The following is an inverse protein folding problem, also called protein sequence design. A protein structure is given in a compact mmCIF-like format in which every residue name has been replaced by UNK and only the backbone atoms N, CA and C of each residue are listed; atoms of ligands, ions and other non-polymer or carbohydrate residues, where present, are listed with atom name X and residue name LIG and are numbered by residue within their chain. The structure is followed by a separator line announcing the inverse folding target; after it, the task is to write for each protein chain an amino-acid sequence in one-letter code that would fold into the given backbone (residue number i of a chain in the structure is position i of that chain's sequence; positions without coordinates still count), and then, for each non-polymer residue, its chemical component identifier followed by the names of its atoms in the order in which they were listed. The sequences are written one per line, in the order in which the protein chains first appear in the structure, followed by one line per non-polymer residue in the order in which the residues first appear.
data_IF_489872859206
#
_entry.id   IF_489872859206
#
_cell.length_a   1.000
_cell.length_b   1.000
_cell.length_c   1.000
_cell.angle_alpha   90.00
_cell.angle_beta   90.00
_cell.angle_gamma   90.00
#
_symmetry.space_group_name_H-M   'P 1'
#
loop_
_entity.id
_entity.type
_entity.pdbx_description
1 polymer ?
#
# COMPACT_ATOMS: atom_id res chain seq x y z
N UNK A 1 14.09 -17.74 -16.18
CA UNK A 1 15.54 -17.17 -16.80
C UNK A 1 15.61 -15.92 -15.11
N UNK A 2 17.21 -15.74 -15.06
CA UNK A 2 17.54 -15.13 -13.79
C UNK A 2 18.01 -14.01 -14.31
N UNK A 3 16.57 -12.74 -13.38
CA UNK A 3 16.50 -11.82 -13.55
C UNK A 3 17.79 -10.90 -13.88
N UNK A 4 18.47 -10.29 -14.84
CA UNK A 4 19.67 -9.74 -14.96
C UNK A 4 19.45 -8.37 -13.82
N UNK A 5 20.58 -8.37 -12.29
CA UNK A 5 21.16 -7.67 -11.45
C UNK A 5 21.42 -6.57 -11.79
N UNK A 6 21.15 -5.45 -12.80
CA UNK A 6 21.85 -4.23 -13.51
C UNK A 6 21.54 -3.55 -12.14
N UNK A 7 22.70 -3.93 -11.00
CA UNK A 7 23.17 -3.02 -9.73
C UNK A 7 24.69 -2.21 -10.17
N UNK A 8 24.40 -0.99 -10.56
CA UNK A 8 25.90 0.09 -10.88
C UNK A 8 26.81 -0.29 -9.85
N UNK A 9 26.35 -0.57 -8.86
CA UNK A 9 27.53 -0.49 -7.72
C UNK A 9 28.05 -2.33 -7.13
N UNK A 10 27.73 -2.96 -8.08
CA UNK A 10 28.94 -3.99 -7.42
C UNK A 10 30.23 -4.19 -7.29
N UNK A 11 30.65 -3.22 -8.25
CA UNK A 11 32.23 -3.18 -8.78
C UNK A 11 33.09 -2.15 -8.13
N UNK A 12 32.66 -1.80 -6.95
CA UNK A 12 34.14 -1.01 -6.61
C UNK A 12 34.55 -1.85 -4.80
N UNK A 13 35.53 -2.12 -4.83
CA UNK A 13 36.56 -1.92 -3.92
C UNK A 13 36.22 -3.04 -2.45
N UNK A 14 36.28 -3.99 -2.21
CA UNK A 14 36.84 -4.92 -1.19
C UNK A 14 37.82 -4.71 -0.37
N UNK A 15 37.98 -3.74 0.04
CA UNK A 15 38.92 -3.65 1.00
C UNK A 15 38.77 -2.75 2.57
N UNK A 16 38.15 -3.83 3.13
CA UNK A 16 37.77 -3.29 4.19
C UNK A 16 38.13 -4.65 5.56
N UNK A 17 38.94 -4.47 6.22
CA UNK A 17 39.49 -5.43 7.56
C UNK A 17 38.57 -6.36 7.90
N UNK A 18 38.62 -7.19 8.21
CA UNK A 18 37.86 -8.56 8.72
C UNK A 18 38.01 -7.83 10.87
N UNK A 19 36.76 -7.40 10.81
CA UNK A 19 37.22 -7.74 12.36
C UNK A 19 36.19 -9.08 12.78
N UNK A 20 36.94 -9.58 13.99
CA UNK A 20 36.31 -11.04 14.08
C UNK A 20 34.80 -10.95 14.99
N UNK A 21 33.63 -11.63 14.42
CA UNK A 21 32.70 -11.78 15.26
C UNK A 21 30.93 -11.94 15.05
N UNK A 22 31.38 -11.46 13.40
CA UNK A 22 29.75 -11.30 12.43
C UNK A 22 30.08 -12.12 10.96
N UNK A 23 29.55 -13.23 11.48
CA UNK A 23 29.12 -13.85 9.93
C UNK A 23 28.36 -12.80 9.24
N UNK A 24 29.30 -12.77 7.75
CA UNK A 24 29.04 -11.15 6.76
C UNK A 24 27.68 -12.11 6.42
N UNK A 25 26.62 -11.23 6.80
CA UNK A 25 25.05 -11.09 6.31
C UNK A 25 25.15 -11.73 4.58
N UNK A 26 26.31 -11.38 4.04
CA UNK A 26 26.74 -11.85 2.45
C UNK A 26 26.86 -13.37 2.17
N UNK A 27 26.29 -14.46 3.33
CA UNK A 27 26.22 -15.62 2.94
C UNK A 27 25.33 -16.07 1.86
N UNK A 28 25.56 -15.58 0.70
CA UNK A 28 24.89 -16.23 -0.75
C UNK A 28 23.26 -16.37 -0.55
N UNK A 29 22.94 -15.65 -0.36
CA UNK A 29 21.24 -15.44 -0.24
C UNK A 29 20.54 -14.21 -1.07
N UNK A 30 20.09 -14.98 -2.68
CA UNK A 30 19.90 -13.95 -3.98
C UNK A 30 19.50 -12.71 -3.22
N UNK A 31 18.56 -12.29 -2.32
CA UNK A 31 18.09 -11.69 -1.89
C UNK A 31 18.70 -10.72 -1.59
N UNK A 32 19.72 -10.44 -0.91
CA UNK A 32 21.05 -9.78 -0.22
C UNK A 32 21.62 -8.86 -1.46
N UNK A 33 22.08 -9.83 -2.40
CA UNK A 33 22.41 -9.50 -3.98
C UNK A 33 21.71 -8.64 -4.05
N UNK A 34 20.40 -8.87 -4.74
CA UNK A 34 19.51 -8.35 -5.28
C UNK A 34 19.12 -6.83 -4.83
N UNK A 35 19.23 -6.84 -3.27
CA UNK A 35 18.63 -5.99 -2.91
C UNK A 35 20.23 -4.62 -2.24
N UNK A 36 21.27 -4.85 -2.82
CA UNK A 36 22.77 -4.15 -2.29
C UNK A 36 22.29 -2.85 -3.66
N UNK A 37 22.55 -1.38 -2.43
CA UNK A 37 22.37 -0.39 -3.15
C UNK A 37 20.87 0.21 -3.42
N UNK A 38 19.72 -0.40 -2.90
CA UNK A 38 18.63 -0.24 -3.36
C UNK A 38 17.75 -0.82 -4.51
N UNK A 39 16.70 -0.71 -5.46
CA UNK A 39 16.28 -1.31 -6.27
C UNK A 39 15.73 -0.42 -7.02
N UNK A 40 15.90 0.64 -6.63
CA UNK A 40 15.40 2.38 -7.67
C UNK A 40 16.76 3.19 -8.04
N UNK A 41 16.34 3.53 -9.16
CA UNK A 41 16.97 4.68 -9.57
C UNK A 41 16.12 5.86 -10.34
N UNK A 42 16.83 7.44 -10.13
CA UNK A 42 16.15 8.62 -10.88
C UNK A 42 16.89 8.80 -12.21
N UNK A 43 16.08 9.03 -13.64
CA UNK A 43 16.73 8.93 -14.77
C UNK A 43 15.87 10.32 -15.28
N UNK A 44 16.83 10.83 -15.62
CA UNK A 44 16.23 12.09 -16.50
C UNK A 44 15.72 11.81 -17.97
N UNK A 45 14.22 12.24 -18.04
CA UNK A 45 13.50 12.11 -19.45
C UNK A 45 14.07 13.02 -20.49
N UNK A 46 14.72 13.90 -20.65
CA UNK A 46 14.97 14.66 -21.42
C UNK A 46 16.68 14.78 -21.13
N UNK A 47 17.37 15.19 -22.22
CA UNK A 47 18.39 15.11 -22.56
C UNK A 47 19.45 16.32 -22.14
N UNK A 48 20.12 16.13 -21.39
CA UNK A 48 21.17 18.22 -20.94
C UNK A 48 22.54 17.65 -21.86
N UNK A 49 22.94 17.61 -23.04
CA UNK A 49 23.85 17.74 -23.57
C UNK A 49 24.96 18.57 -24.10
N UNK A 50 23.88 19.77 -23.96
CA UNK A 50 25.40 20.87 -24.07
C UNK A 50 24.66 22.71 -23.32
N UNK A 51 25.11 23.62 -23.82
CA UNK A 51 24.51 24.97 -23.06
C UNK A 51 23.23 25.22 -23.39
N UNK A 52 22.66 24.63 -24.76
CA UNK A 52 21.24 25.23 -24.78
C UNK A 52 20.25 24.05 -24.40
N UNK A 53 20.40 23.11 -23.94
CA UNK A 53 19.50 21.85 -23.53
C UNK A 53 19.35 22.83 -22.36
N UNK A 54 20.89 22.87 -21.41
CA UNK A 54 21.00 23.04 -19.90
C UNK A 54 20.09 24.56 -20.04
N UNK A 55 20.22 25.59 -20.80
CA UNK A 55 19.24 27.02 -20.94
C UNK A 55 18.00 26.51 -20.38
N UNK A 56 17.42 25.62 -21.23
CA UNK A 56 16.38 25.11 -21.63
C UNK A 56 15.48 24.48 -19.87
N UNK A 57 16.41 23.19 -19.66
CA UNK A 57 15.70 22.20 -18.74
C UNK A 57 16.02 23.09 -17.52
N UNK A 58 16.94 23.92 -17.18
CA UNK A 58 17.07 24.95 -15.85
C UNK A 58 17.26 26.23 -16.21
N UNK A 59 17.90 27.30 -15.79
CA UNK A 59 17.86 28.87 -15.78
C UNK A 59 18.65 28.87 -17.27
N UNK A 60 17.91 30.07 -17.86
CA UNK A 60 16.92 31.09 -17.89
C UNK A 60 15.80 30.44 -18.17
N UNK A 61 15.00 29.18 -18.49
CA UNK A 61 14.29 28.50 -18.68
C UNK A 61 13.30 28.22 -18.18
N UNK A 62 13.87 27.31 -17.19
CA UNK A 62 12.51 27.40 -15.84
C UNK A 62 11.82 28.08 -15.35
N UNK A 63 12.48 29.43 -15.43
CA UNK A 63 11.43 30.86 -14.61
C UNK A 63 10.27 30.71 -15.32
N UNK A 64 10.50 30.74 -16.56
CA UNK A 64 9.13 31.12 -17.52
C UNK A 64 8.01 30.12 -17.02
N UNK A 65 8.06 28.71 -17.16
CA UNK A 65 7.53 27.68 -16.28
C UNK A 65 6.81 27.71 -15.25
N UNK A 66 7.65 28.61 -14.11
CA UNK A 66 7.23 28.91 -12.75
C UNK A 66 6.24 29.85 -12.51
N UNK A 67 6.73 30.77 -13.77
CA UNK A 67 5.60 31.96 -13.51
C UNK A 67 4.57 31.66 -14.34
N UNK A 68 4.85 30.42 -15.54
CA UNK A 68 3.01 30.16 -15.59
C UNK A 68 2.24 29.43 -15.08
N UNK A 69 2.80 28.63 -14.05
CA UNK A 69 2.25 27.55 -13.26
C UNK A 69 1.64 28.79 -11.93
N UNK A 70 2.73 29.88 -11.78
CA UNK A 70 2.43 30.82 -10.60
C UNK A 70 0.74 31.35 -10.85
N UNK A 71 0.48 31.80 -12.29
CA UNK A 71 -0.57 32.19 -12.62
C UNK A 71 -0.98 31.94 -13.24
N UNK A 72 -1.28 30.00 -13.40
CA UNK A 72 -2.01 29.24 -13.58
C UNK A 72 -1.54 27.90 -13.18
N UNK A 73 -2.28 27.46 -11.75
CA UNK A 73 -1.66 26.27 -11.10
C UNK A 73 -2.06 24.87 -12.02
N UNK A 74 -3.50 24.73 -12.19
CA UNK A 74 -3.37 23.74 -12.95
C UNK A 74 -2.45 23.08 -13.76
N UNK A 75 -1.42 24.18 -14.49
CA UNK A 75 -0.58 24.01 -15.68
C UNK A 75 0.95 22.92 -15.10
N UNK A 76 0.41 22.91 -13.37
CA UNK A 76 1.76 21.56 -12.48
C UNK A 76 1.55 20.64 -13.38
N UNK A 77 0.28 19.98 -13.73
CA UNK A 77 0.11 18.69 -13.99
C UNK A 77 0.55 18.45 -15.61
N UNK A 78 1.04 19.57 -16.58
CA UNK A 78 1.43 18.96 -17.67
C UNK A 78 2.72 19.61 -18.23
N UNK A 79 3.21 20.33 -16.71
CA UNK A 79 4.86 21.22 -17.28
C UNK A 79 5.82 20.31 -16.08
N UNK A 80 4.72 19.31 -15.07
CA UNK A 80 5.85 18.70 -13.85
C UNK A 80 5.54 17.26 -13.97
N UNK A 81 6.36 16.78 -13.75
CA UNK A 81 6.04 15.08 -13.10
C UNK A 81 4.63 14.77 -12.11
N UNK A 82 4.51 15.95 -12.05
CA UNK A 82 3.37 15.24 -10.75
C UNK A 82 2.39 14.69 -11.13
N UNK A 83 1.85 14.47 -12.34
CA UNK A 83 0.95 13.79 -12.97
C UNK A 83 1.01 12.50 -13.14
N UNK A 84 2.54 12.02 -13.12
CA UNK A 84 3.05 10.12 -13.38
C UNK A 84 3.32 10.36 -12.22
N UNK A 85 3.43 10.69 -10.95
CA UNK A 85 3.90 10.19 -9.83
C UNK A 85 3.54 10.06 -8.97
N UNK A 86 3.42 8.85 -7.96
CA UNK A 86 2.81 8.48 -6.71
C UNK A 86 3.64 8.54 -4.97
N UNK A 87 2.93 9.33 -4.24
CA UNK A 87 3.62 8.50 -3.38
C UNK A 87 3.55 7.09 -2.42
N UNK A 88 4.46 6.35 -2.19
CA UNK A 88 3.78 5.35 -1.35
C UNK A 88 4.72 5.52 0.11
N UNK A 89 3.62 5.81 0.89
CA UNK A 89 3.91 6.53 1.96
C UNK A 89 3.43 5.12 3.29
N UNK A 90 4.73 4.70 4.04
CA UNK A 90 4.59 4.25 5.54
C UNK A 90 5.17 4.50 6.53
N UNK A 91 4.94 3.84 7.73
CA UNK A 91 5.50 4.16 9.46
C UNK A 91 6.05 2.88 9.84
N UNK A 92 6.04 2.09 8.70
CA UNK A 92 6.75 0.75 9.08
C UNK A 92 6.02 -0.01 10.56
N UNK A 93 4.74 0.13 10.58
CA UNK A 93 4.61 -0.62 12.13
C UNK A 93 3.22 -1.96 11.52
N UNK A 94 3.42 -1.90 9.93
CA UNK A 94 2.57 -3.18 9.81
C UNK A 94 2.89 -4.28 8.16
N UNK A 95 4.43 -4.29 8.38
CA UNK A 95 5.34 -4.61 7.18
C UNK A 95 4.64 -5.82 7.16
N UNK A 96 4.37 -6.46 6.13
CA UNK A 96 4.07 -7.82 5.80
C UNK A 96 3.51 -8.87 6.82
N UNK A 97 4.43 -9.97 7.12
CA UNK A 97 3.76 -10.52 7.99
C UNK A 97 5.06 -10.21 9.60
N UNK A 98 5.72 -9.16 9.02
CA UNK A 98 6.97 -9.18 10.34
C UNK A 98 6.29 -7.89 11.40
N UNK A 99 5.32 -7.20 11.32
CA UNK A 99 4.85 -6.20 12.21
C UNK A 99 5.35 -4.90 12.05
N UNK A 100 5.73 -4.25 13.68
CA UNK A 100 6.44 -3.25 13.46
C UNK A 100 7.87 -3.36 13.82
N UNK A 101 8.34 -3.17 11.95
CA UNK A 101 10.22 -2.88 12.06
C UNK A 101 10.60 -1.84 12.01
N UNK A 102 10.04 -0.37 12.08
CA UNK A 102 10.41 0.79 11.90
C UNK A 102 10.26 0.98 10.24
N UNK A 103 10.22 2.31 9.92
CA UNK A 103 10.31 2.69 8.97
C UNK A 103 11.54 2.60 8.08
N UNK A 104 13.28 2.68 8.24
CA UNK A 104 14.06 2.26 7.70
C UNK A 104 14.51 0.60 7.47
N UNK A 105 13.42 -0.17 7.90
CA UNK A 105 13.56 -1.82 7.67
C UNK A 105 11.97 -2.00 6.39
N UNK A 106 11.14 -1.28 6.51
CA UNK A 106 10.17 -1.03 5.57
C UNK A 106 10.72 -0.49 4.04
N UNK A 107 11.67 -0.27 3.82
CA UNK A 107 12.27 0.76 2.41
C UNK A 107 11.97 -0.42 1.45
N UNK A 108 12.78 -1.59 2.21
CA UNK A 108 12.74 -2.34 1.23
C UNK A 108 11.53 -3.22 0.37
N UNK A 109 10.44 -3.51 1.20
CA UNK A 109 9.07 -3.58 0.33
C UNK A 109 8.58 -2.10 -0.21
N UNK A 110 8.86 -0.87 0.32
CA UNK A 110 8.39 0.43 -0.65
C UNK A 110 8.95 0.54 -1.91
N UNK A 111 10.27 0.40 -1.89
CA UNK A 111 11.09 0.39 -2.94
C UNK A 111 10.42 -0.93 -4.06
N UNK A 112 9.99 -2.31 -3.45
CA UNK A 112 9.39 -3.26 -4.38
C UNK A 112 8.40 -2.44 -4.84
N UNK A 113 6.94 -1.80 -4.07
CA UNK A 113 6.14 -1.00 -4.45
C UNK A 113 6.01 -0.46 -5.72
N UNK A 114 7.53 0.32 -5.24
CA UNK A 114 7.40 1.45 -6.49
C UNK A 114 8.03 0.67 -8.12
N UNK A 115 8.66 -0.04 -7.83
CA UNK A 115 8.96 -0.99 -9.14
C UNK A 115 7.83 -1.29 -9.63
N UNK A 116 7.04 -2.05 -8.94
CA UNK A 116 5.69 -2.58 -9.55
C UNK A 116 4.67 -1.49 -10.37
N UNK A 117 4.72 -0.30 -9.63
CA UNK A 117 3.86 0.75 -9.71
C UNK A 117 4.41 1.07 -11.37
N UNK A 118 6.15 0.97 -11.20
CA UNK A 118 6.94 1.29 -12.46
C UNK A 118 6.66 0.30 -13.77
N UNK A 119 7.07 -0.87 -13.52
CA UNK A 119 6.88 -2.29 -14.54
C UNK A 119 5.36 -2.48 -14.91
N UNK A 120 4.14 -2.27 -13.93
CA UNK A 120 3.06 -3.08 -14.55
C UNK A 120 1.87 -1.70 -14.60
N UNK A 121 1.91 -0.77 -14.03
CA UNK A 121 1.02 0.36 -13.61
C UNK A 121 1.65 1.82 -14.74
N UNK A 122 3.15 1.49 -15.61
CA UNK A 122 4.41 2.35 -15.99
C UNK A 122 3.62 3.70 -15.03
N UNK A 123 3.34 4.04 -14.19
CA UNK A 123 3.58 4.90 -13.05
C UNK A 123 4.85 5.13 -12.32
N UNK A 124 5.57 6.70 -12.02
CA UNK A 124 6.54 6.82 -11.27
C UNK A 124 5.75 6.62 -9.70
N UNK A 125 6.91 6.16 -9.04
CA UNK A 125 6.38 5.88 -7.65
C UNK A 125 7.74 6.36 -6.28
N UNK A 126 7.74 6.98 -5.39
CA UNK A 126 8.66 7.36 -4.38
C UNK A 126 8.07 6.91 -3.54
N UNK A 127 9.27 5.84 -2.60
CA UNK A 127 9.19 5.55 -1.15
C UNK A 127 9.08 6.79 -0.46
N UNK A 128 8.28 7.06 0.78
CA UNK A 128 8.47 7.95 1.89
C UNK A 128 8.17 7.08 3.06
N UNK A 129 9.08 6.56 3.83
CA UNK A 129 8.83 5.99 5.29
C UNK A 129 9.35 6.64 6.26
N UNK A 130 8.59 7.12 7.23
CA UNK A 130 7.99 8.49 8.03
C UNK A 130 8.45 7.92 9.22
N UNK A 131 9.35 8.18 9.72
CA UNK A 131 9.35 8.11 11.27
C UNK A 131 9.08 8.83 12.29
N UNK A 132 7.01 8.44 12.36
CA UNK A 132 6.24 9.16 13.42
C UNK A 132 4.73 7.71 13.20
N UNK A 133 4.60 7.70 14.20
CA UNK A 133 3.40 6.86 14.87
C UNK A 133 2.31 7.84 14.91
N UNK A 134 1.95 8.92 15.19
CA UNK A 134 0.92 9.76 15.42
C UNK A 134 0.44 10.07 14.30
N UNK A 135 -1.01 9.86 14.13
CA UNK A 135 -1.91 9.79 12.97
C UNK A 135 -1.84 11.17 12.65
N UNK A 136 -1.96 12.17 13.25
CA UNK A 136 -2.01 13.70 12.71
C UNK A 136 -1.00 13.77 12.28
N UNK A 137 0.59 13.89 13.02
CA UNK A 137 1.35 14.19 12.40
C UNK A 137 1.86 13.40 10.95
N UNK A 138 1.21 11.97 10.55
CA UNK A 138 1.47 11.81 9.12
C UNK A 138 0.52 12.22 8.36
N UNK A 139 -0.85 12.65 8.84
CA UNK A 139 -1.50 13.21 7.81
C UNK A 139 -1.06 14.57 7.70
N UNK A 140 -0.55 15.22 8.22
CA UNK A 140 0.55 16.91 8.17
C UNK A 140 0.99 17.01 7.28
N UNK A 141 1.93 15.89 7.52
CA UNK A 141 3.47 15.26 6.93
C UNK A 141 2.94 15.32 5.30
N UNK A 142 2.31 14.15 5.07
CA UNK A 142 1.49 14.16 3.74
C UNK A 142 1.20 15.28 3.11
N UNK A 143 0.16 15.98 3.88
CA UNK A 143 -0.67 17.64 3.32
C UNK A 143 0.59 18.14 2.94
N UNK A 144 1.66 18.13 2.82
CA UNK A 144 2.82 19.17 3.00
C UNK A 144 3.23 18.47 1.38
N UNK A 145 3.32 16.96 1.58
CA UNK A 145 4.52 16.87 0.49
C UNK A 145 3.51 16.51 -0.78
N UNK A 146 2.18 17.06 -0.79
CA UNK A 146 1.04 16.23 -1.27
C UNK A 146 1.44 17.09 -2.82
N UNK A 147 1.79 18.54 -2.77
CA UNK A 147 1.93 19.41 -4.16
C UNK A 147 2.84 18.58 -5.16
N UNK A 148 3.66 18.06 -4.57
CA UNK A 148 4.60 16.91 -5.34
C UNK A 148 4.53 15.87 -6.23
N UNK A 149 3.37 15.38 -5.61
CA UNK A 149 2.39 14.35 -6.47
C UNK A 149 1.20 14.42 -7.13
N UNK A 150 1.22 13.13 -7.85
CA UNK A 150 -0.45 13.18 -8.32
C UNK A 150 -1.24 12.32 -7.35
N UNK A 151 -0.26 11.20 -6.49
CA UNK A 151 -1.17 10.41 -5.69
C UNK A 151 -0.79 10.30 -4.75
N UNK A 152 -1.81 9.43 -3.61
CA UNK A 152 -1.19 8.87 -2.43
C UNK A 152 -1.30 7.75 -2.35
N UNK A 153 -0.28 6.18 -2.14
CA UNK A 153 -0.68 5.17 -1.77
C UNK A 153 0.09 5.44 -0.38
N UNK A 154 -1.16 4.30 0.44
CA UNK A 154 -0.16 4.39 2.25
C UNK A 154 -0.37 2.80 1.77
N UNK A 155 0.84 2.35 2.57
CA UNK A 155 1.26 0.99 2.79
C UNK A 155 1.61 0.34 4.38
N UNK A 156 1.30 -0.83 4.37
CA UNK A 156 2.05 -1.19 5.61
C UNK A 156 1.62 -0.34 7.11
N UNK A 157 0.95 0.55 7.00
CA UNK A 157 0.29 1.02 8.63
C UNK A 157 -0.47 0.11 9.18
N UNK A 158 -0.50 0.01 10.21
CA UNK A 158 -1.33 -0.78 11.53
C UNK A 158 -2.65 -0.14 11.85
N UNK A 159 -3.58 -1.00 11.88
CA UNK A 159 -4.70 -0.86 12.65
C UNK A 159 -5.12 -0.61 13.62
N UNK A 160 -6.04 0.56 14.57
CA UNK A 160 -6.60 1.15 13.33
C UNK A 160 -6.38 1.91 13.00
N UNK A 161 -4.86 2.43 13.03
CA UNK A 161 -4.46 3.91 12.56
C UNK A 161 -4.67 4.26 11.46
N UNK A 162 -4.44 3.19 10.52
CA UNK A 162 -4.36 3.76 8.87
C UNK A 162 -5.98 3.86 8.33
N UNK A 163 -6.89 3.49 9.06
CA UNK A 163 -8.47 4.00 8.47
C UNK A 163 -8.63 4.90 8.95
N UNK A 164 -8.02 5.74 10.31
CA UNK A 164 -8.04 7.23 10.36
C UNK A 164 -7.39 8.46 9.76
N UNK A 165 -6.10 7.86 9.22
CA UNK A 165 -4.90 8.45 8.70
C UNK A 165 -5.98 8.53 7.17
N UNK A 166 -6.16 7.70 6.29
CA UNK A 166 -6.82 7.48 5.11
C UNK A 166 -7.63 8.49 5.03
N UNK A 167 -8.92 8.16 5.92
CA UNK A 167 -9.90 9.62 6.17
C UNK A 167 -9.61 10.86 6.17
N UNK A 168 -8.74 10.97 7.02
CA UNK A 168 -8.42 12.07 7.17
C UNK A 168 -7.78 12.86 6.00
N UNK A 169 -6.96 11.98 5.40
CA UNK A 169 -5.87 12.18 3.90
C UNK A 169 -6.91 12.17 2.58
N UNK A 170 -8.19 11.61 2.81
CA UNK A 170 -9.21 11.67 1.66
C UNK A 170 -10.05 13.32 1.78
N UNK A 171 -10.62 12.90 2.93
CA UNK A 171 -10.82 14.90 2.86
C UNK A 171 -9.82 15.96 2.92
N UNK A 172 -8.51 16.31 3.29
CA UNK A 172 -7.99 16.84 3.16
C UNK A 172 -7.53 16.96 1.45
N UNK A 173 -6.93 16.62 0.74
CA UNK A 173 -6.17 15.97 0.03
C UNK A 173 -7.05 16.04 -1.48
N UNK A 174 -6.81 16.96 -2.48
CA UNK A 174 -7.03 16.88 -3.87
C UNK A 174 -6.91 15.99 -4.92
N UNK A 175 -5.82 15.02 -4.29
CA UNK A 175 -5.14 13.83 -5.34
C UNK A 175 -5.79 12.64 -4.84
N UNK A 176 -6.15 11.56 -5.45
CA UNK A 176 -6.60 10.19 -4.89
C UNK A 176 -5.60 9.75 -3.88
N UNK A 177 -6.07 8.92 -2.60
CA UNK A 177 -5.31 8.48 -1.35
C UNK A 177 -6.17 7.17 -1.32
N UNK A 178 -5.07 6.19 -1.76
CA UNK A 178 -5.65 4.71 -1.80
C UNK A 178 -5.20 3.58 -0.91
N UNK A 179 -5.54 3.08 0.59
CA UNK A 179 -4.76 2.11 0.91
C UNK A 179 -4.19 0.77 0.53
N UNK A 180 -3.58 0.24 0.12
CA UNK A 180 -3.58 -0.68 -0.50
C UNK A 180 -3.68 -2.22 -0.38
N UNK A 181 -3.33 -2.31 1.18
CA UNK A 181 -3.55 -3.42 1.80
C UNK A 181 -5.06 -3.48 2.36
N UNK A 182 -5.78 -2.10 2.04
CA UNK A 182 -7.29 -2.63 2.31
C UNK A 182 -8.06 -1.89 1.05
N UNK A 183 -8.05 -1.51 0.00
CA UNK A 183 -8.90 -2.02 -0.91
C UNK A 183 -8.70 -2.70 -2.04
N UNK A 184 -6.73 -2.80 -1.92
CA UNK A 184 -6.15 -3.89 -3.00
C UNK A 184 -6.38 -5.20 -2.45
N UNK A 185 -6.66 -5.53 -1.77
CA UNK A 185 -6.40 -6.83 -1.19
C UNK A 185 -7.94 -6.80 -1.55
N UNK A 186 -9.31 -5.81 -0.93
CA UNK A 186 -10.34 -6.11 -0.99
C UNK A 186 -10.83 -6.29 -2.61
N UNK A 187 -10.05 -5.22 -3.91
CA UNK A 187 -10.43 -5.70 -5.24
C UNK A 187 -9.93 -6.93 -5.48
N UNK A 188 -8.75 -7.67 -5.32
CA UNK A 188 -8.34 -8.83 -5.74
C UNK A 188 -9.19 -10.20 -5.03
N UNK A 189 -9.46 -9.96 -3.81
CA UNK A 189 -10.72 -11.12 -2.90
C UNK A 189 -11.82 -11.26 -3.78
N UNK A 190 -12.48 -9.82 -4.21
CA UNK A 190 -14.05 -10.26 -4.99
C UNK A 190 -13.67 -10.37 -6.56
N UNK A 191 -12.47 -10.24 -7.35
CA UNK A 191 -12.39 -10.47 -8.69
C UNK A 191 -12.29 -12.59 -8.75
N UNK A 192 -11.08 -12.51 -7.86
CA UNK A 192 -11.05 -14.11 -7.08
C UNK A 192 -12.52 -15.18 -7.20
N UNK A 193 -13.14 -13.95 -6.02
CA UNK A 193 -14.82 -14.51 -6.07
C UNK A 193 -15.85 -14.79 -6.81
N UNK A 194 -15.35 -13.71 -7.44
CA UNK A 194 -16.45 -13.49 -8.96
C UNK A 194 -15.98 -14.84 -9.85
N UNK A 195 -14.99 -14.97 -10.22
CA UNK A 195 -14.34 -16.30 -11.35
C UNK A 195 -14.63 -17.32 -10.34
N UNK A 196 -14.58 -17.76 -9.03
CA UNK A 196 -14.91 -18.63 -8.26
C UNK A 196 -16.45 -19.28 -8.38
N UNK A 197 -17.23 -18.20 -8.34
CA UNK A 197 -18.52 -18.79 -8.33
C UNK A 197 -19.43 -18.55 -9.76
N UNK A 198 -18.78 -17.94 -10.73
CA UNK A 198 -18.85 -18.38 -12.67
C UNK A 198 -18.53 -19.92 -12.56
N UNK A 199 -17.07 -20.20 -12.09
CA UNK A 199 -17.01 -22.08 -12.41
C UNK A 199 -18.03 -22.61 -11.41
N UNK A 200 -18.63 -22.40 -10.75
CA UNK A 200 -19.47 -22.99 -9.58
C UNK A 200 -20.93 -22.95 -9.88
N UNK A 201 -20.68 -21.74 -11.02
CA UNK A 201 -22.47 -21.97 -11.51
C UNK A 201 -23.36 -20.70 -10.80
N UNK A 202 -22.78 -20.64 -9.80
CA UNK A 202 -23.26 -19.96 -8.28
C UNK A 202 -23.11 -18.17 -8.89
N UNK A 203 -23.98 -18.03 -8.01
CA UNK A 203 -24.08 -15.57 -7.80
C UNK A 203 -23.72 -15.43 -6.45
N UNK A 204 -23.07 -14.08 -6.55
CA UNK A 204 -22.16 -14.21 -5.21
C UNK A 204 -23.82 -13.71 -3.93
N UNK A 205 -24.42 -13.60 -4.51
CA UNK A 205 -25.73 -13.69 -3.20
C UNK A 205 -26.88 -14.63 -2.97
N UNK A 206 -25.70 -15.93 -3.31
CA UNK A 206 -25.87 -17.23 -3.33
C UNK A 206 -24.89 -18.07 -1.82
N UNK A 207 -23.35 -16.84 -1.84
CA UNK A 207 -22.54 -17.36 -1.39
C UNK A 207 -23.15 -16.97 0.02
N UNK A 208 -22.12 -17.58 0.93
CA UNK A 208 -22.13 -17.23 2.40
C UNK A 208 -20.33 -17.20 2.98
N UNK A 209 -19.82 -15.97 3.31
CA UNK A 209 -18.44 -16.09 3.65
C UNK A 209 -18.44 -15.70 4.80
N UNK A 210 -16.92 -16.51 5.21
CA UNK A 210 -16.24 -16.76 6.51
C UNK A 210 -14.87 -15.97 6.20
N UNK A 211 -15.03 -14.88 6.88
CA UNK A 211 -13.01 -14.32 7.09
C UNK A 211 -12.82 -14.36 8.50
N UNK A 212 -11.45 -14.61 8.78
CA UNK A 212 -10.77 -15.02 9.34
C UNK A 212 -9.55 -13.67 9.35
N UNK A 213 -9.96 -12.34 10.40
CA UNK A 213 -9.38 -11.50 10.21
C UNK A 213 -10.25 -10.50 10.96
N UNK A 214 -10.06 -9.25 11.72
CA UNK A 214 -10.76 -8.23 11.06
C UNK A 214 -9.61 -6.90 11.62
N UNK A 215 -8.76 -7.48 11.18
CA UNK A 215 -7.95 -5.92 10.62
C UNK A 215 -8.15 -5.10 9.29
N UNK A 216 -7.32 -4.33 9.08
CA UNK A 216 -7.33 -3.40 7.58
C UNK A 216 -8.19 -4.42 6.50
N UNK A 217 -7.33 -5.72 6.01
CA UNK A 217 -7.85 -6.20 4.88
C UNK A 217 -9.50 -6.90 4.84
N UNK A 218 -9.26 -7.31 5.91
CA UNK A 218 -10.90 -8.12 6.61
C UNK A 218 -11.73 -7.24 6.22
N UNK A 219 -11.57 -6.03 7.04
CA UNK A 219 -12.78 -4.97 7.03
C UNK A 219 -12.97 -4.66 5.82
N UNK A 220 -12.17 -4.20 4.71
CA UNK A 220 -12.03 -3.73 3.76
C UNK A 220 -12.83 -4.58 2.84
N UNK A 221 -12.55 -6.17 3.08
CA UNK A 221 -12.99 -7.18 1.65
C UNK A 221 -14.55 -7.46 2.36
N UNK A 222 -14.71 -7.19 3.92
CA UNK A 222 -16.48 -7.97 4.31
C UNK A 222 -17.18 -6.49 3.45
N UNK A 223 -17.15 -5.15 3.87
CA UNK A 223 -17.46 -4.19 2.72
C UNK A 223 -17.58 -4.05 1.13
N UNK A 224 -16.31 -4.49 0.73
CA UNK A 224 -16.82 -4.63 -0.76
C UNK A 224 -17.23 -5.92 -1.09
N UNK A 225 -17.75 -7.03 -0.64
CA UNK A 225 -18.03 -8.19 -0.52
C UNK A 225 -19.63 -7.74 -0.37
N UNK A 226 -20.24 -7.00 0.71
CA UNK A 226 -22.00 -6.81 0.60
C UNK A 226 -21.61 -5.93 -0.24
N UNK A 227 -21.34 -4.40 -0.68
CA UNK A 227 -21.85 -3.84 -1.74
C UNK A 227 -21.71 -4.18 -2.87
N UNK A 228 -20.57 -5.55 -3.72
CA UNK A 228 -20.89 -6.26 -4.24
C UNK A 228 -22.03 -7.33 -4.30
N UNK A 229 -22.94 -7.59 -3.48
CA UNK A 229 -24.56 -8.47 -3.51
C UNK A 229 -23.69 -9.93 -2.91
N UNK A 230 -23.07 -10.05 -1.56
CA UNK A 230 -22.85 -11.42 -1.06
C UNK A 230 -23.84 -11.60 -0.69
N UNK A 231 -24.19 -12.56 -0.07
CA UNK A 231 -25.33 -13.16 0.45
C UNK A 231 -25.25 -12.92 1.64
N UNK A 232 -24.61 -13.57 2.24
CA UNK A 232 -24.11 -12.86 3.54
C UNK A 232 -22.32 -13.21 4.03
N UNK A 233 -21.80 -12.42 4.57
CA UNK A 233 -20.35 -12.58 5.10
C UNK A 233 -20.25 -12.44 6.53
N UNK A 234 -19.65 -13.26 7.53
CA UNK A 234 -19.13 -13.58 8.95
C UNK A 234 -17.49 -13.26 8.91
N UNK A 235 -17.63 -11.94 9.96
CA UNK A 235 -16.01 -11.90 10.25
C UNK A 235 -15.60 -12.44 11.27
N UNK A 236 -14.29 -13.06 11.44
CA UNK A 236 -14.14 -13.48 13.16
C UNK A 236 -12.89 -12.07 13.58
N UNK A 237 -12.58 -12.18 14.79
CA UNK A 237 -11.11 -11.55 15.61
C UNK A 237 -10.80 -12.83 16.26
N UNK A 238 -9.62 -12.64 16.89
CA UNK A 238 -8.84 -13.30 18.17
C UNK A 238 -9.86 -13.47 18.82
N UNK A 239 -11.45 -13.06 19.26
CA UNK A 239 -12.18 -13.34 20.54
C UNK A 239 -13.31 -13.94 19.71
N UNK A 240 -13.31 -14.49 18.42
CA UNK A 240 -14.39 -14.85 17.55
C UNK A 240 -15.24 -14.02 16.80
N UNK A 241 -16.11 -14.52 16.26
CA UNK A 241 -17.14 -13.91 15.17
C UNK A 241 -17.89 -12.29 15.82
N UNK A 242 -17.31 -11.81 14.96
CA UNK A 242 -17.82 -10.08 14.55
C UNK A 242 -19.33 -10.02 15.33
N UNK A 243 -19.75 -9.84 16.18
CA UNK A 243 -21.28 -9.44 16.48
C UNK A 243 -21.87 -8.96 17.40
N UNK A 244 -23.02 -7.98 17.05
CA UNK A 244 -23.71 -6.79 18.03
C UNK A 244 -23.95 -7.08 19.43
N UNK A 245 -23.57 -8.22 19.71
CA UNK A 245 -23.86 -8.92 21.20
C UNK A 245 -21.96 -8.84 22.01
N UNK A 246 -21.62 -8.19 20.88
CA UNK A 246 -20.35 -8.19 21.97
C UNK A 246 -19.88 -6.62 22.03
N UNK A 247 -19.74 -6.48 23.65
CA UNK A 247 -19.08 -5.55 24.17
C UNK A 247 -17.57 -5.04 23.87
N UNK A 248 -17.22 -5.64 23.48
CA UNK A 248 -15.91 -5.14 23.51
C UNK A 248 -14.83 -4.61 21.89
N UNK A 249 -15.99 -4.73 21.39
CA UNK A 249 -15.55 -4.05 19.79
C UNK A 249 -15.01 -2.67 19.63
N UNK A 250 -13.94 -2.38 18.81
CA UNK A 250 -13.14 -1.00 18.68
C UNK A 250 -14.92 -0.54 18.05
N UNK A 251 -14.89 0.73 17.66
CA UNK A 251 -15.87 1.30 16.47
C UNK A 251 -15.53 1.16 15.43
N UNK A 252 -14.67 0.69 14.07
CA UNK A 252 -14.48 0.07 13.24
C UNK A 252 -15.47 -1.41 13.15
N UNK A 253 -14.96 -2.08 14.00
CA UNK A 253 -15.55 -3.17 14.39
C UNK A 253 -17.41 -3.46 14.71
N UNK A 254 -17.64 -2.00 15.54
CA UNK A 254 -19.17 -2.55 15.43
C UNK A 254 -19.45 -1.77 14.30
N UNK A 255 -18.94 -1.25 13.22
CA UNK A 255 -19.47 -0.74 12.38
C UNK A 255 -19.85 -1.85 11.26
N UNK A 256 -18.68 -2.55 11.78
CA UNK A 256 -18.42 -3.74 10.39
C UNK A 256 -19.79 -4.89 10.95
N UNK A 257 -19.71 -5.04 12.55
CA UNK A 257 -21.14 -5.60 12.76
C UNK A 257 -22.54 -5.25 12.53
N UNK A 258 -22.34 -4.09 12.03
CA UNK A 258 -23.65 -3.06 11.27
C UNK A 258 -24.14 -3.78 10.31
N UNK A 259 -23.45 -4.31 9.28
CA UNK A 259 -23.80 -4.43 8.01
C UNK A 259 -23.01 -6.08 7.45
N UNK A 260 -22.58 -6.28 8.30
CA UNK A 260 -22.18 -8.46 7.88
C UNK A 260 -23.18 -9.03 8.97
N UNK A 261 -22.91 -10.18 8.87
CA UNK A 261 -23.60 -11.27 9.93
C UNK A 261 -25.08 -11.42 10.33
N UNK A 262 -25.47 -11.64 8.42
CA UNK A 262 -27.03 -11.41 8.53
C UNK A 262 -27.58 -12.71 9.20
N UNK A 263 -26.67 -13.61 9.19
CA UNK A 263 -27.02 -15.29 10.06
C UNK A 263 -27.06 -15.44 11.15
N UNK A 264 -26.59 -13.67 12.16
CA UNK A 264 -26.69 -13.82 13.25
C UNK A 264 -25.65 -14.84 14.26
N UNK A 265 -24.62 -15.31 13.76
CA UNK A 265 -23.78 -15.96 14.30
C UNK A 265 -22.80 -15.42 15.29
N UNK A 266 -22.36 -16.62 15.98
CA UNK A 266 -21.13 -15.90 17.61
C UNK A 266 -20.72 -16.75 17.96
N UNK A 267 -19.64 -16.83 18.84
CA UNK A 267 -18.73 -17.77 19.06
C UNK A 267 -17.68 -18.03 17.95
N UNK A 268 -17.19 -19.17 17.82
CA UNK A 268 -15.78 -19.57 17.49
C UNK A 268 -16.05 -19.32 15.68
N UNK A 269 -14.80 -18.88 15.25
CA UNK A 269 -14.29 -19.04 13.92
C UNK A 269 -15.08 -21.09 13.13
N UNK A 270 -14.53 -21.41 13.78
CA UNK A 270 -14.73 -23.04 14.01
C UNK A 270 -16.57 -23.31 13.73
N UNK A 271 -17.39 -22.57 14.53
CA UNK A 271 -18.44 -22.63 14.42
C UNK A 271 -19.14 -21.66 13.43
N UNK A 272 -18.73 -20.59 12.94
CA UNK A 272 -19.14 -19.50 11.64
C UNK A 272 -18.65 -20.36 10.30
N UNK A 273 -17.97 -21.57 10.14
CA UNK A 273 -17.09 -22.14 8.93
C UNK A 273 -18.65 -23.21 8.57
N UNK A 274 -19.40 -23.66 9.88
CA UNK A 274 -20.35 -24.70 9.42
C UNK A 274 -21.69 -24.42 8.77
N UNK A 275 -21.32 -24.58 7.20
CA UNK A 275 -22.09 -24.49 6.31
C UNK A 275 -21.60 -23.19 5.68
N UNK A 276 -20.81 -22.59 5.56
CA UNK A 276 -20.00 -21.36 4.97
C UNK A 276 -19.47 -22.26 3.86
N UNK A 277 -19.94 -21.11 2.09
CA UNK A 277 -19.53 -22.02 0.93
C UNK A 277 -17.75 -21.06 0.53
N UNK A 278 -17.28 -20.51 1.20
CA UNK A 278 -16.10 -19.72 1.21
C UNK A 278 -15.72 -18.80 2.72
N UNK A 279 -13.94 -19.77 2.73
CA UNK A 279 -13.30 -18.99 3.72
C UNK A 279 -12.13 -18.21 3.37
N UNK A 280 -11.64 -16.93 3.77
CA UNK A 280 -11.13 -15.92 3.43
C UNK A 280 -10.36 -15.51 4.67
N UNK A 281 -8.58 -15.99 4.71
CA UNK A 281 -7.94 -15.48 5.97
C UNK A 281 -6.97 -14.41 5.34
N UNK A 282 -7.05 -13.75 6.28
CA UNK A 282 -6.40 -12.41 6.34
C UNK A 282 -5.78 -12.09 7.86
N UNK A 283 -5.36 -13.17 8.51
CA UNK A 283 -5.56 -12.83 10.02
C UNK A 283 -3.51 -13.72 10.47
#
# INVERSE_FOLDING_TARGET
MAAEIVNPRSDSDAGAEQGEGAEPLDSFDPAFALHRGGKMAVQATVPVRDKEDLSLAYTPGVAKVCSAIAEQPDLVHDYTWKSSVVAVVTDGTAVLGLGDIGPEASLPVMEGKAILFKQFGGVDAVPIALNCTDADEIVETVVRLAPSFGGVNLEDISAPRCFEIERKLQERLDIPVFHDDQHGTAVVTLAALRNAARLSGRTLGELRAVISGAGAAGVAIAKMLVEAGIGDVAVADRKGVVSADRDDLTPVKQELASFTNKAGLSGSLEAALAGADVFIGVS
#
